data_IF_850038388691
#
_entry.id   IF_850038388691
#
_cell.length_a   1.000
_cell.length_b   1.000
_cell.length_c   1.000
_cell.angle_alpha   90.00
_cell.angle_beta   90.00
_cell.angle_gamma   90.00
#
_symmetry.space_group_name_H-M   'P 1'
#
loop_
_entity.id
_entity.type
_entity.pdbx_description
1 polymer ?
#
# COMPACT_ATOMS: atom_id res chain seq x y z
N UNK A 1 23.16 2.60 -8.77
CA UNK A 1 23.28 1.52 -7.49
C UNK A 1 22.62 1.73 -6.23
N UNK A 2 21.89 1.47 -5.95
CA UNK A 2 21.25 1.81 -3.94
C UNK A 2 21.89 1.04 -3.19
N UNK A 3 22.89 0.77 -2.82
CA UNK A 3 22.95 0.25 -1.71
C UNK A 3 21.66 0.43 -0.46
N UNK A 4 21.08 -0.42 -0.24
CA UNK A 4 20.20 -0.07 0.99
C UNK A 4 21.18 0.10 2.34
N UNK A 5 21.90 1.46 2.58
CA UNK A 5 22.10 1.51 3.65
C UNK A 5 21.25 1.57 4.65
N UNK A 6 20.99 0.42 5.09
CA UNK A 6 20.49 0.47 6.66
C UNK A 6 21.18 0.42 7.63
N UNK A 7 20.54 1.06 8.74
CA UNK A 7 21.91 0.86 10.11
C UNK A 7 21.56 -0.55 10.30
N UNK A 8 22.94 -1.16 11.09
CA UNK A 8 23.28 -2.27 11.31
C UNK A 8 21.65 -3.02 12.78
N UNK A 9 21.30 -4.01 12.11
CA UNK A 9 20.18 -4.21 12.60
C UNK A 9 20.37 -4.30 14.17
N UNK A 10 20.16 -3.65 15.05
CA UNK A 10 19.89 -3.63 16.17
C UNK A 10 19.71 -4.50 17.05
N UNK A 11 18.37 -5.03 16.47
CA UNK A 11 17.69 -6.08 16.76
C UNK A 11 17.98 -7.11 17.23
N UNK A 12 18.48 -7.63 16.43
CA UNK A 12 19.09 -8.61 15.85
C UNK A 12 20.56 -8.68 16.64
N UNK A 13 21.14 -7.84 16.91
CA UNK A 13 22.88 -7.92 17.53
C UNK A 13 22.34 -7.77 19.01
N UNK A 14 20.94 -7.45 19.60
CA UNK A 14 20.90 -8.02 20.82
C UNK A 14 20.01 -9.08 21.35
N UNK A 15 19.88 -9.85 20.24
CA UNK A 15 19.13 -11.19 20.12
C UNK A 15 19.74 -12.25 20.86
N UNK A 16 19.34 -12.91 21.70
CA UNK A 16 20.22 -13.93 22.15
C UNK A 16 19.77 -15.24 21.06
N UNK A 17 20.32 -16.44 21.51
CA UNK A 17 20.21 -17.90 20.47
C UNK A 17 18.86 -17.92 20.29
N UNK A 18 18.21 -18.17 21.75
CA UNK A 18 17.09 -18.20 22.09
C UNK A 18 15.95 -17.33 21.44
N UNK A 19 16.13 -16.49 21.57
CA UNK A 19 15.24 -15.45 20.23
C UNK A 19 15.39 -15.43 19.12
N UNK A 20 16.32 -15.72 18.36
CA UNK A 20 16.19 -16.03 16.80
C UNK A 20 15.88 -17.40 16.91
N UNK A 21 16.38 -18.09 17.23
CA UNK A 21 15.29 -19.89 17.17
C UNK A 21 13.98 -19.58 17.64
N UNK A 22 13.56 -18.90 18.44
CA UNK A 22 11.82 -18.51 18.63
C UNK A 22 11.29 -17.53 17.33
N UNK A 23 11.68 -16.65 16.72
CA UNK A 23 11.44 -16.12 16.13
C UNK A 23 11.28 -16.63 14.56
N UNK A 24 12.66 -17.54 14.05
CA UNK A 24 12.32 -18.10 13.01
C UNK A 24 11.08 -19.24 13.14
N UNK A 25 10.26 -19.71 14.06
CA UNK A 25 9.12 -20.33 14.02
C UNK A 25 8.16 -19.77 13.76
N UNK A 26 8.30 -18.78 13.61
CA UNK A 26 7.17 -17.75 13.60
C UNK A 26 7.14 -17.42 11.95
N UNK A 27 8.29 -17.54 11.48
CA UNK A 27 8.44 -17.42 9.42
C UNK A 27 7.79 -17.98 8.55
N UNK A 28 7.54 -18.06 7.87
CA UNK A 28 7.20 -18.94 6.37
C UNK A 28 8.19 -19.55 6.03
N UNK A 29 8.24 -20.70 6.13
CA UNK A 29 9.25 -21.61 5.50
C UNK A 29 9.67 -22.27 4.17
N UNK A 30 8.18 -21.05 3.25
CA UNK A 30 9.02 -21.71 1.67
C UNK A 30 8.98 -20.19 1.54
N UNK A 31 9.06 -19.09 2.64
CA UNK A 31 10.16 -17.71 2.06
C UNK A 31 11.35 -17.75 2.70
N UNK A 32 11.82 -17.89 3.54
CA UNK A 32 12.61 -18.93 4.08
C UNK A 32 13.64 -19.40 2.89
N UNK A 33 13.35 -20.66 2.60
CA UNK A 33 13.82 -21.73 1.49
C UNK A 33 14.13 -20.86 0.29
N UNK A 34 13.42 -19.87 -0.27
CA UNK A 34 14.25 -19.07 -1.33
C UNK A 34 15.16 -18.25 -0.83
N UNK A 35 14.85 -17.34 0.78
CA UNK A 35 15.77 -16.37 1.10
C UNK A 35 16.63 -16.88 0.94
N UNK A 36 17.15 -17.97 1.85
CA UNK A 36 18.60 -18.47 2.59
C UNK A 36 19.17 -19.53 0.70
N UNK A 37 18.46 -19.42 0.32
CA UNK A 37 19.11 -20.27 -1.03
C UNK A 37 19.50 -18.94 -2.15
N UNK A 38 18.88 -17.70 -1.93
CA UNK A 38 19.21 -16.75 -2.85
C UNK A 38 20.47 -16.75 -2.13
N UNK A 39 20.53 -16.39 -0.67
CA UNK A 39 21.76 -15.96 0.05
C UNK A 39 22.92 -16.18 0.58
N UNK A 40 22.77 -17.69 -0.36
CA UNK A 40 23.99 -19.25 0.65
C UNK A 40 24.27 -19.90 -0.51
N UNK A 41 22.73 -20.22 -1.42
CA UNK A 41 23.51 -20.99 -2.88
C UNK A 41 23.79 -22.17 -2.11
N UNK A 42 22.60 -22.73 -1.28
CA UNK A 42 22.66 -24.08 -0.77
C UNK A 42 21.83 -24.73 -1.72
N UNK A 43 22.36 -26.21 -2.19
CA UNK A 43 21.50 -26.95 -3.22
C UNK A 43 20.15 -27.70 -2.51
N UNK A 44 20.64 -28.04 -1.51
CA UNK A 44 19.70 -28.81 -0.18
C UNK A 44 18.30 -28.49 -0.25
N UNK A 45 18.46 -26.77 -0.56
CA UNK A 45 17.04 -26.15 -0.16
C UNK A 45 15.76 -26.55 -1.75
N UNK A 46 16.73 -26.90 -2.81
CA UNK A 46 15.74 -26.96 -3.72
C UNK A 46 15.42 -28.70 -4.35
N UNK A 47 15.67 -29.75 -3.05
CA UNK A 47 15.24 -31.24 -2.93
C UNK A 47 14.08 -31.20 -1.21
N UNK A 48 13.11 -30.56 -1.64
CA UNK A 48 12.42 -30.84 -0.75
C UNK A 48 10.68 -31.27 -1.14
N UNK A 49 10.12 -31.72 0.00
CA UNK A 49 8.86 -32.34 -0.68
C UNK A 49 7.64 -31.31 -0.26
N UNK A 50 7.09 -30.99 -1.58
CA UNK A 50 5.56 -29.71 -1.39
C UNK A 50 4.36 -30.53 -1.34
N UNK A 51 3.76 -30.14 -1.09
CA UNK A 51 2.23 -30.43 -1.07
C UNK A 51 1.45 -29.01 -1.16
N UNK A 52 0.41 -29.68 -1.61
CA UNK A 52 -0.57 -28.37 -2.12
C UNK A 52 -1.88 -28.21 -0.79
N UNK A 53 -2.04 -27.22 -0.01
CA UNK A 53 -3.02 -26.53 0.74
C UNK A 53 -3.82 -26.16 0.30
N UNK A 54 -5.45 -25.39 0.79
CA UNK A 54 -6.33 -24.64 0.76
C UNK A 54 -6.24 -23.53 1.65
N UNK A 55 -5.48 -22.44 1.38
CA UNK A 55 -5.29 -21.10 2.08
C UNK A 55 -6.94 -19.69 1.75
N UNK A 56 -7.75 -20.67 2.10
CA UNK A 56 -9.09 -19.05 2.14
C UNK A 56 -9.44 -20.26 0.38
N UNK A 57 -9.98 -19.32 -0.36
CA UNK A 57 -10.16 -19.57 -1.58
C UNK A 57 -9.18 -20.17 -2.78
N UNK A 58 -7.70 -19.75 -2.59
CA UNK A 58 -6.66 -20.24 -3.00
C UNK A 58 -5.91 -21.46 -2.81
N UNK A 59 -5.25 -21.80 -3.67
CA UNK A 59 -4.43 -22.99 -3.51
C UNK A 59 -3.13 -22.30 -3.79
N UNK A 60 -2.28 -22.82 -2.42
CA UNK A 60 -0.90 -22.65 -1.99
C UNK A 60 0.03 -24.26 -1.81
N UNK A 61 1.36 -23.71 -1.97
CA UNK A 61 2.46 -24.54 -1.78
C UNK A 61 2.97 -24.55 -0.38
N UNK A 62 3.51 -25.56 0.18
CA UNK A 62 3.78 -25.96 1.25
C UNK A 62 4.98 -26.79 1.24
N UNK A 63 5.64 -26.98 2.34
CA UNK A 63 6.66 -28.07 2.61
C UNK A 63 5.85 -29.23 3.04
N UNK A 64 6.14 -30.18 2.70
CA UNK A 64 5.70 -31.73 2.39
C UNK A 64 5.81 -32.19 3.99
N UNK A 65 6.90 -32.25 4.09
CA UNK A 65 7.32 -33.11 5.78
C UNK A 65 7.92 -31.99 6.97
N UNK A 66 7.29 -32.62 7.88
CA UNK A 66 8.13 -31.62 8.99
C UNK A 66 9.65 -31.83 9.22
N UNK A 67 10.32 -32.65 8.69
CA UNK A 67 11.70 -33.06 8.28
C UNK A 67 12.18 -31.76 7.75
N UNK A 68 11.74 -31.59 6.22
CA UNK A 68 12.06 -30.17 5.23
C UNK A 68 11.74 -29.00 6.11
N UNK A 69 10.48 -28.89 7.08
CA UNK A 69 10.31 -27.47 7.66
C UNK A 69 11.94 -27.28 9.02
N UNK A 70 12.01 -28.32 9.35
CA UNK A 70 12.95 -28.01 10.57
C UNK A 70 14.60 -28.07 9.92
N UNK A 71 14.60 -28.39 8.77
CA UNK A 71 15.73 -28.36 7.81
C UNK A 71 16.07 -26.96 7.37
N UNK A 72 14.41 -26.01 6.74
CA UNK A 72 14.93 -24.84 6.29
C UNK A 72 14.70 -23.96 7.47
N UNK A 73 14.08 -24.14 8.76
CA UNK A 73 14.00 -23.30 10.14
C UNK A 73 15.59 -23.58 11.10
N UNK A 74 16.04 -24.51 10.71
CA UNK A 74 17.64 -24.83 11.08
C UNK A 74 18.74 -23.94 10.27
N UNK A 75 18.66 -24.27 8.87
CA UNK A 75 19.19 -23.51 8.42
C UNK A 75 19.22 -21.92 8.05
N UNK A 76 18.50 -21.44 8.66
CA UNK A 76 17.56 -20.25 8.53
C UNK A 76 18.66 -19.35 10.19
N UNK A 77 17.90 -20.58 11.34
CA UNK A 77 18.46 -20.14 13.00
C UNK A 77 19.89 -19.55 12.37
N UNK A 78 21.13 -20.84 11.73
CA UNK A 78 22.44 -21.17 11.34
C UNK A 78 22.92 -19.52 10.63
N UNK A 79 21.90 -19.44 9.77
CA UNK A 79 22.41 -18.28 9.14
C UNK A 79 22.59 -16.61 9.92
N UNK A 80 21.59 -16.90 10.51
CA UNK A 80 21.13 -15.98 10.96
C UNK A 80 22.06 -15.37 12.65
N UNK A 81 22.44 -16.69 13.04
CA UNK A 81 23.27 -16.19 14.30
C UNK A 81 24.85 -16.12 13.97
N UNK A 82 25.16 -16.67 12.61
CA UNK A 82 26.62 -16.28 12.35
C UNK A 82 26.60 -14.88 11.70
N UNK A 83 25.54 -14.44 10.95
CA UNK A 83 25.47 -13.35 10.62
C UNK A 83 25.15 -11.98 11.82
N UNK A 84 24.57 -11.95 12.76
CA UNK A 84 24.47 -11.44 14.05
C UNK A 84 25.99 -11.56 14.59
N UNK A 85 26.49 -12.36 14.53
CA UNK A 85 28.01 -12.60 14.93
C UNK A 85 29.03 -12.40 14.35
N UNK A 86 28.66 -12.09 13.10
CA UNK A 86 29.68 -10.94 12.45
C UNK A 86 29.44 -9.33 12.22
N UNK A 87 28.32 -9.09 13.12
CA UNK A 87 28.21 -8.19 13.57
C UNK A 87 26.75 -7.20 12.82
N UNK A 88 25.91 -8.38 11.85
CA UNK A 88 24.84 -7.78 11.43
C UNK A 88 24.90 -6.49 10.40
N UNK A 89 25.53 -6.57 9.17
CA UNK A 89 26.03 -5.04 8.70
C UNK A 89 25.17 -5.58 7.83
N UNK A 90 25.43 -4.18 6.71
CA UNK A 90 24.47 -4.33 5.71
C UNK A 90 24.68 -5.97 4.84
N UNK A 91 23.25 -6.19 4.11
CA UNK A 91 23.36 -7.62 3.63
C UNK A 91 23.11 -7.10 1.87
N UNK A 92 23.53 -7.85 0.91
CA UNK A 92 23.19 -7.76 -0.06
C UNK A 92 22.80 -8.93 -0.20
N UNK A 93 21.58 -8.63 -1.35
CA UNK A 93 20.39 -9.67 -2.18
C UNK A 93 21.44 -10.81 -2.55
N UNK A 94 23.01 -11.16 -2.48
CA UNK A 94 23.30 -12.09 -3.43
C UNK A 94 23.04 -12.25 -4.79
N UNK A 95 23.26 -13.09 -5.73
CA UNK A 95 23.75 -13.08 -6.99
C UNK A 95 22.79 -12.85 -7.56
N UNK A 96 22.36 -12.19 -8.53
CA UNK A 96 20.82 -12.01 -9.33
C UNK A 96 20.51 -13.16 -10.02
N UNK A 97 21.64 -14.00 -10.59
CA UNK A 97 21.12 -14.81 -11.81
C UNK A 97 20.29 -16.05 -10.75
N UNK A 98 20.96 -16.01 -9.41
CA UNK A 98 20.14 -17.12 -8.49
C UNK A 98 18.07 -16.01 -8.33
N UNK A 99 17.73 -15.41 -8.56
CA UNK A 99 16.49 -14.81 -8.18
C UNK A 99 15.23 -15.52 -8.89
N UNK A 100 15.51 -16.01 -10.35
CA UNK A 100 14.41 -16.85 -10.91
C UNK A 100 13.84 -18.01 -10.05
N UNK A 101 15.43 -18.70 -9.83
CA UNK A 101 15.33 -20.15 -8.78
C UNK A 101 14.69 -19.99 -7.41
N UNK A 102 15.15 -18.75 -6.72
CA UNK A 102 14.89 -18.23 -5.59
C UNK A 102 13.42 -17.85 -5.60
N UNK A 103 12.52 -17.37 -6.18
CA UNK A 103 11.49 -16.79 -6.29
C UNK A 103 10.48 -18.13 -6.51
N UNK A 104 11.20 -18.98 -7.56
CA UNK A 104 10.50 -20.41 -7.87
C UNK A 104 10.06 -21.56 -6.45
N UNK A 105 11.52 -21.12 -5.55
CA UNK A 105 11.62 -22.10 -4.50
C UNK A 105 10.38 -21.18 -3.18
N UNK A 106 10.32 -20.14 -3.76
CA UNK A 106 8.96 -19.46 -2.36
C UNK A 106 7.34 -19.63 -3.20
N UNK A 107 8.06 -19.50 -3.90
CA UNK A 107 6.34 -20.44 -4.74
C UNK A 107 5.85 -21.39 -5.03
N UNK A 108 7.07 -22.31 -4.82
CA UNK A 108 6.83 -24.00 -4.66
C UNK A 108 6.86 -24.19 -6.61
N UNK A 109 6.90 -23.36 -7.44
CA UNK A 109 6.86 -23.93 -8.42
C UNK A 109 7.69 -22.68 -9.53
N UNK A 110 8.47 -23.37 -10.50
CA UNK A 110 9.08 -22.72 -11.78
C UNK A 110 8.04 -21.18 -12.20
N UNK A 111 8.29 -20.20 -12.35
CA UNK A 111 8.11 -18.54 -12.64
C UNK A 111 8.26 -18.65 -14.26
N UNK A 112 7.50 -18.61 -15.07
CA UNK A 112 7.61 -18.78 -16.17
C UNK A 112 8.59 -17.08 -16.54
N UNK A 113 8.99 -17.28 -17.93
CA UNK A 113 10.37 -16.63 -18.20
C UNK A 113 9.25 -15.08 -18.50
N UNK A 114 8.26 -15.21 -19.03
CA UNK A 114 7.42 -14.15 -19.56
C UNK A 114 6.68 -13.28 -17.93
N UNK A 115 6.87 -13.93 -17.27
CA UNK A 115 6.40 -13.21 -15.55
C UNK A 115 7.54 -13.05 -14.90
N UNK A 116 8.46 -13.44 -15.05
CA UNK A 116 9.80 -12.83 -14.39
C UNK A 116 10.06 -11.67 -13.55
N UNK A 117 9.86 -11.06 -15.09
CA UNK A 117 10.26 -9.31 -14.66
C UNK A 117 9.01 -8.42 -13.43
N UNK A 118 8.05 -9.36 -13.62
CA UNK A 118 7.01 -8.76 -13.09
C UNK A 118 7.01 -9.02 -11.41
N UNK A 119 7.56 -10.59 -11.43
CA UNK A 119 7.72 -10.79 -9.75
C UNK A 119 9.15 -10.30 -9.68
N UNK A 120 10.16 -10.09 -9.80
CA UNK A 120 11.34 -9.16 -9.91
C UNK A 120 10.85 -7.83 -9.35
N UNK A 121 9.47 -7.09 -10.37
CA UNK A 121 9.63 -5.81 -9.90
C UNK A 121 8.83 -5.96 -8.71
N UNK A 122 7.71 -6.48 -8.49
CA UNK A 122 6.97 -6.91 -7.05
C UNK A 122 8.05 -6.93 -6.00
N UNK A 123 9.42 -7.33 -5.74
CA UNK A 123 10.50 -7.34 -4.37
C UNK A 123 11.03 -6.61 -4.35
N UNK A 124 10.61 -5.06 -4.92
CA UNK A 124 10.94 -3.63 -5.00
C UNK A 124 12.83 -3.60 -4.60
N UNK A 125 13.28 -4.46 -5.47
CA UNK A 125 14.68 -4.73 -5.41
C UNK A 125 15.39 -3.02 -6.03
N UNK A 126 14.39 -2.96 -7.05
CA UNK A 126 14.62 -1.41 -7.50
C UNK A 126 13.30 -0.08 -7.12
N UNK A 127 13.13 -0.01 -6.10
CA UNK A 127 12.17 0.81 -5.88
C UNK A 127 11.35 1.50 -7.42
N UNK A 128 12.82 2.36 -8.22
CA UNK A 128 12.49 2.92 -9.33
C UNK A 128 12.72 2.45 -10.86
N UNK A 129 12.17 0.99 -10.90
CA UNK A 129 11.97 0.53 -11.85
C UNK A 129 11.06 0.63 -12.46
N UNK A 130 10.22 1.36 -12.38
CA UNK A 130 8.74 2.12 -13.29
C UNK A 130 8.88 3.45 -13.64
N UNK A 131 10.23 4.24 -13.17
CA UNK A 131 10.59 5.41 -13.50
C UNK A 131 10.52 5.89 -14.81
N UNK A 132 10.25 6.88 -15.33
CA UNK A 132 10.00 7.87 -16.46
C UNK A 132 11.91 7.67 -16.87
N UNK A 133 12.58 6.96 -18.00
CA UNK A 133 13.39 7.26 -18.68
C UNK A 133 13.27 8.38 -19.72
N UNK A 134 13.73 9.24 -19.98
CA UNK A 134 13.67 10.35 -21.35
C UNK A 134 14.54 9.50 -22.11
N UNK A 135 13.84 9.14 -23.64
CA UNK A 135 13.84 9.04 -24.67
C UNK A 135 15.52 9.56 -25.23
N UNK A 136 14.87 10.89 -25.21
CA UNK A 136 15.95 11.99 -25.79
C UNK A 136 15.62 12.91 -24.42
N UNK A 137 16.48 13.87 -23.74
CA UNK A 137 16.63 14.50 -22.94
C UNK A 137 15.75 15.97 -23.19
N UNK A 138 14.68 16.34 -22.81
CA UNK A 138 13.69 17.80 -23.17
C UNK A 138 14.65 18.82 -23.00
N UNK A 139 14.60 19.99 -23.79
CA UNK A 139 14.96 21.63 -23.86
C UNK A 139 14.52 21.72 -22.42
N UNK A 140 15.13 22.17 -21.51
CA UNK A 140 14.94 22.44 -20.29
C UNK A 140 13.60 23.81 -19.96
N UNK A 141 14.13 24.45 -21.27
CA UNK A 141 12.86 25.66 -20.96
C UNK A 141 11.34 24.76 -21.67
N UNK A 142 11.19 23.91 -22.86
CA UNK A 142 10.19 23.40 -22.49
C UNK A 142 9.58 22.59 -21.43
N UNK A 143 10.26 21.78 -20.75
CA UNK A 143 10.05 20.84 -19.33
C UNK A 143 9.60 21.91 -18.62
N UNK A 144 10.04 23.10 -17.97
CA UNK A 144 9.67 24.15 -17.34
C UNK A 144 8.48 24.68 -17.30
N UNK A 145 7.87 24.93 -18.89
CA UNK A 145 6.82 25.33 -19.03
C UNK A 145 5.82 24.42 -19.59
N UNK A 146 6.41 23.31 -19.42
CA UNK A 146 5.15 21.54 -18.96
C UNK A 146 5.13 21.33 -17.83
N UNK A 147 3.66 22.48 -17.41
CA UNK A 147 2.51 21.79 -16.17
C UNK A 147 1.45 20.78 -16.19
N UNK A 148 1.56 19.65 -15.28
CA UNK A 148 0.91 18.48 -14.88
C UNK A 148 -0.09 18.97 -13.74
N UNK A 149 -1.39 19.49 -14.26
CA UNK A 149 -2.79 19.15 -12.75
C UNK A 149 -2.71 17.52 -12.56
N UNK A 150 -2.80 17.03 -10.98
CA UNK A 150 -3.47 16.04 -10.77
C UNK A 150 -4.37 16.09 -9.76
N UNK A 151 -5.50 14.99 -9.80
CA UNK A 151 -6.31 15.79 -9.27
C UNK A 151 -6.94 14.13 -8.23
N UNK A 152 -6.93 14.61 -6.89
CA UNK A 152 -6.42 13.55 -5.83
C UNK A 152 -5.10 13.52 -5.58
N UNK A 153 -5.02 13.49 -3.80
CA UNK A 153 -4.27 13.13 -3.44
C UNK A 153 -3.82 11.59 -2.54
N UNK A 154 -4.79 10.92 -2.94
CA UNK A 154 -4.31 9.30 -2.74
C UNK A 154 -3.39 8.82 -3.17
N UNK A 155 -3.48 7.58 -3.36
CA UNK A 155 -2.34 6.71 -3.63
C UNK A 155 -1.76 6.89 -4.49
N UNK A 156 -2.83 6.55 -6.16
CA UNK A 156 -2.41 7.11 -7.48
C UNK A 156 -1.73 8.95 -7.59
N UNK A 157 -2.67 9.64 -6.79
CA UNK A 157 -2.43 10.79 -7.00
C UNK A 157 -0.26 11.38 -6.31
N UNK A 158 -0.14 10.58 -5.23
CA UNK A 158 1.07 10.60 -4.36
C UNK A 158 2.38 9.86 -5.06
N UNK A 159 1.74 8.17 -6.23
CA UNK A 159 2.73 7.81 -6.94
C UNK A 159 3.44 8.83 -7.92
N UNK A 160 1.69 9.80 -8.81
CA UNK A 160 2.39 10.27 -10.20
C UNK A 160 3.16 11.57 -9.36
N UNK A 161 2.73 12.76 -8.43
CA UNK A 161 3.57 13.55 -8.26
C UNK A 161 4.88 13.34 -7.69
N UNK A 162 5.10 12.19 -7.17
CA UNK A 162 6.90 11.79 -6.98
C UNK A 162 7.95 11.57 -8.33
N UNK A 163 6.81 10.76 -9.19
CA UNK A 163 7.31 10.51 -10.86
C UNK A 163 7.78 11.73 -11.24
N UNK A 164 6.84 12.79 -11.57
CA UNK A 164 6.67 13.83 -11.83
C UNK A 164 7.69 14.82 -11.54
N UNK A 165 8.04 15.03 -10.05
CA UNK A 165 8.75 15.38 -9.54
C UNK A 165 9.98 14.92 -9.42
N UNK A 166 10.60 13.39 -10.18
CA UNK A 166 11.95 12.66 -10.04
C UNK A 166 12.31 13.00 -11.67
N UNK A 167 11.12 13.52 -12.50
CA UNK A 167 11.52 13.60 -13.61
C UNK A 167 12.01 14.80 -14.00
N UNK A 168 11.12 15.80 -12.94
CA UNK A 168 11.88 17.23 -13.36
C UNK A 168 10.39 17.79 -14.58
N UNK A 169 9.42 17.34 -14.26
CA UNK A 169 8.34 17.80 -14.69
C UNK A 169 7.37 18.52 -13.65
N UNK A 170 7.42 20.15 -13.47
CA UNK A 170 6.52 20.83 -12.96
C UNK A 170 4.83 20.18 -12.70
N UNK A 171 4.33 20.71 -11.58
CA UNK A 171 3.05 19.93 -11.33
C UNK A 171 2.23 20.35 -10.15
N UNK A 172 0.85 20.06 -9.93
CA UNK A 172 0.11 20.63 -8.67
C UNK A 172 -1.07 19.40 -8.37
N UNK A 173 -0.83 18.84 -7.16
CA UNK A 173 -1.99 18.50 -7.04
C UNK A 173 -3.01 19.12 -6.59
N UNK A 174 -4.31 18.84 -6.80
CA UNK A 174 -5.75 19.37 -6.24
C UNK A 174 -6.04 18.08 -5.58
N UNK A 175 -6.28 18.64 -4.06
CA UNK A 175 -7.45 17.58 -3.14
C UNK A 175 -8.27 18.40 -2.52
N UNK A 176 -9.83 17.30 -2.72
CA UNK A 176 -10.97 18.18 -2.32
C UNK A 176 -10.55 18.14 -0.20
N UNK A 177 -9.95 17.34 0.37
CA UNK A 177 -9.80 17.45 1.45
C UNK A 177 -8.83 17.68 1.91
N UNK A 178 -8.44 18.18 3.64
CA UNK A 178 -7.66 18.94 4.26
C UNK A 178 -6.26 18.35 4.18
N UNK A 179 -6.04 17.10 3.80
CA UNK A 179 -4.85 16.17 3.60
C UNK A 179 -5.12 14.93 2.61
N UNK A 180 -3.63 14.02 2.37
CA UNK A 180 -3.69 13.31 1.76
C UNK A 180 -4.19 12.03 1.86
N UNK A 181 -4.21 11.10 1.04
CA UNK A 181 -4.22 10.01 1.46
C UNK A 181 -5.85 8.93 1.02
N UNK A 182 -6.16 9.52 0.83
CA UNK A 182 -8.03 10.04 -0.53
C UNK A 182 -8.89 8.78 0.60
N UNK A 183 -8.92 7.57 -0.40
CA UNK A 183 -10.24 6.52 0.67
C UNK A 183 -9.66 6.80 2.35
N UNK A 184 -8.21 6.65 2.93
CA UNK A 184 -8.12 6.37 4.06
C UNK A 184 -8.43 7.57 4.61
N UNK A 185 -8.03 8.71 3.89
CA UNK A 185 -8.70 10.03 5.10
C UNK A 185 -10.14 9.99 5.18
N UNK A 186 -11.00 9.79 4.34
CA UNK A 186 -12.39 9.60 4.25
C UNK A 186 -12.77 8.55 5.54
N UNK A 187 -12.63 7.16 5.05
CA UNK A 187 -13.06 5.99 5.40
C UNK A 187 -12.74 5.87 7.19
N UNK A 188 -13.15 6.32 7.96
CA UNK A 188 -12.68 5.97 9.47
C UNK A 188 -13.91 5.42 10.47
N UNK A 189 -14.64 4.91 9.39
CA UNK A 189 -15.55 3.92 10.39
C UNK A 189 -15.03 2.82 10.95
N UNK A 190 -15.85 1.85 12.60
CA UNK A 190 -15.13 1.15 13.15
C UNK A 190 -14.57 0.32 12.17
N UNK A 191 -13.44 -0.43 12.56
CA UNK A 191 -13.27 -1.62 11.64
C UNK A 191 -12.50 -1.37 10.45
N UNK A 192 -12.68 -0.33 10.09
CA UNK A 192 -12.09 0.11 8.42
C UNK A 192 -10.58 -0.21 8.39
N UNK A 193 -10.24 -1.32 7.42
CA UNK A 193 -8.84 -1.94 7.04
C UNK A 193 -8.79 -2.40 5.68
N UNK A 194 -7.43 -2.71 5.53
CA UNK A 194 -7.59 -3.68 4.37
C UNK A 194 -8.00 -5.01 4.14
N UNK A 195 -8.24 -5.56 3.05
CA UNK A 195 -8.72 -6.67 3.00
C UNK A 195 -7.14 -7.75 2.31
N UNK A 196 -6.11 -6.69 2.07
CA UNK A 196 -4.98 -7.27 1.02
C UNK A 196 -3.79 -6.79 2.02
N UNK A 197 -3.10 -8.02 2.52
CA UNK A 197 -1.83 -7.55 2.85
C UNK A 197 -1.12 -6.23 2.85
N UNK A 198 -1.09 -5.51 4.24
CA UNK A 198 0.03 -4.10 3.97
C UNK A 198 1.04 -4.16 3.14
N UNK A 199 1.93 -4.79 3.00
CA UNK A 199 2.92 -5.19 2.13
C UNK A 199 2.78 -4.79 0.83
N UNK A 200 1.64 -5.80 0.56
CA UNK A 200 0.85 -6.14 -0.87
C UNK A 200 0.01 -4.40 -1.29
N UNK A 201 -0.20 -3.84 -0.20
CA UNK A 201 -1.08 -2.32 -0.70
C UNK A 201 0.54 -1.31 -0.27
N UNK A 202 1.38 -1.47 -0.55
CA UNK A 202 2.49 -0.29 -0.60
C UNK A 202 2.58 0.04 -1.99
N UNK A 203 3.64 1.02 -2.26
CA UNK A 203 4.20 1.80 -3.37
C UNK A 203 5.56 0.91 -3.05
N UNK A 204 6.06 0.85 -4.41
CA UNK A 204 7.50 -0.10 -4.27
C UNK A 204 8.62 0.81 -3.41
N UNK A 205 8.67 1.97 -3.74
CA UNK A 205 9.63 2.74 -2.67
C UNK A 205 9.06 3.04 -1.15
N UNK A 206 7.88 2.46 -1.11
CA UNK A 206 7.58 2.65 0.26
C UNK A 206 7.79 1.33 0.94
N UNK A 207 8.47 0.23 0.50
CA UNK A 207 8.16 -1.09 0.65
C UNK A 207 8.65 -1.36 1.99
N UNK A 208 9.38 -0.32 2.72
CA UNK A 208 10.04 -0.59 3.99
C UNK A 208 10.01 -0.01 5.18
N UNK A 209 8.47 0.37 4.34
CA UNK A 209 7.81 1.31 5.60
C UNK A 209 7.25 0.02 7.00
N UNK A 210 7.37 0.64 7.94
CA UNK A 210 6.96 -0.45 9.09
C UNK A 210 5.49 -0.57 9.71
N UNK A 211 4.66 -1.51 9.07
CA UNK A 211 3.40 -1.65 9.21
C UNK A 211 3.53 -2.00 10.24
N UNK A 212 2.81 -2.09 11.45
CA UNK A 212 2.43 -2.44 12.72
C UNK A 212 1.47 -3.70 12.61
N UNK A 213 0.56 -4.01 11.16
CA UNK A 213 -0.63 -4.85 10.75
C UNK A 213 -0.02 -5.85 10.02
N UNK A 214 -0.42 -7.06 9.81
CA UNK A 214 -0.15 -7.77 8.76
C UNK A 214 -1.61 -6.80 7.64
N UNK A 215 -2.79 -7.03 8.20
CA UNK A 215 -3.88 -5.90 7.75
C UNK A 215 -3.94 -4.47 8.36
N UNK A 216 -3.25 -3.45 7.74
CA UNK A 216 -3.60 -2.42 8.35
C UNK A 216 -5.14 -1.67 8.43
N UNK A 217 -5.31 -0.99 9.52
CA UNK A 217 -6.53 -0.49 9.89
C UNK A 217 -6.44 1.49 9.43
N UNK A 218 -7.57 1.87 8.93
CA UNK A 218 -7.43 2.92 8.57
C UNK A 218 -6.57 4.03 8.73
N UNK A 219 -6.21 3.91 10.09
CA UNK A 219 -5.27 5.33 11.08
C UNK A 219 -3.59 4.66 10.21
N UNK A 220 -3.33 3.37 10.37
CA UNK A 220 -1.75 3.46 9.68
C UNK A 220 -1.81 3.21 8.40
N UNK A 221 -2.58 3.01 7.06
CA UNK A 221 -2.69 3.39 6.12
C UNK A 221 -2.87 5.17 6.12
N UNK A 222 -3.49 5.90 6.71
CA UNK A 222 -3.43 7.15 6.74
C UNK A 222 -1.80 7.51 7.17
N UNK A 223 -1.24 6.53 8.27
CA UNK A 223 0.14 7.26 8.47
C UNK A 223 1.48 6.52 6.87
N UNK A 224 0.92 5.78 6.69
CA UNK A 224 1.59 5.69 5.62
C UNK A 224 1.86 6.79 4.20
N UNK A 225 0.62 7.12 4.05
CA UNK A 225 0.22 8.22 3.26
C UNK A 225 1.20 9.83 3.41
N UNK A 226 0.46 9.56 4.80
CA UNK A 226 1.53 10.95 5.41
C UNK A 226 2.72 10.59 5.23
N UNK A 227 3.50 9.59 5.60
CA UNK A 227 4.62 9.54 5.64
C UNK A 227 5.40 9.66 4.09
N UNK A 228 4.43 9.29 3.14
CA UNK A 228 5.00 9.28 1.48
C UNK A 228 4.83 10.93 1.04
N UNK A 229 3.81 11.69 1.86
CA UNK A 229 3.76 13.02 1.15
C UNK A 229 5.11 13.76 2.12
N UNK A 230 4.95 13.95 3.30
CA UNK A 230 6.36 14.17 4.39
C UNK A 230 8.26 14.05 3.57
N UNK A 231 8.02 12.37 3.41
CA UNK A 231 9.28 11.97 4.07
C UNK A 231 10.16 12.72 1.73
N UNK A 232 9.09 12.55 1.30
CA UNK A 232 9.14 12.76 -0.52
C UNK A 232 9.50 14.53 -0.58
N UNK A 233 8.88 15.21 0.46
CA UNK A 233 8.41 16.70 0.44
C UNK A 233 7.72 17.05 -0.99
N UNK A 234 6.52 16.70 -0.83
CA UNK A 234 5.26 16.51 -2.13
C UNK A 234 4.10 18.17 -1.57
N UNK A 235 4.32 17.79 -0.58
CA UNK A 235 3.01 18.80 0.03
C UNK A 235 2.81 20.21 -0.22
N UNK A 236 4.42 21.03 -0.54
CA UNK A 236 4.23 22.08 -1.04
C UNK A 236 3.78 22.59 -2.23
N UNK A 237 4.07 21.10 -3.26
CA UNK A 237 3.10 21.59 -4.67
C UNK A 237 1.31 21.07 -4.75
N UNK A 238 1.01 20.97 -3.45
CA UNK A 238 -0.25 20.59 -3.19
C UNK A 238 -1.43 21.23 -3.08
N UNK A 239 -2.63 21.61 -3.56
CA UNK A 239 -3.90 22.51 -3.22
C UNK A 239 -4.69 21.69 -2.36
N UNK A 240 -4.50 21.93 -0.77
CA UNK A 240 -5.88 21.17 -0.49
C UNK A 240 -7.23 21.76 -0.03
N UNK A 241 -8.16 21.34 0.13
CA UNK A 241 -9.57 21.89 0.64
C UNK A 241 -10.04 22.52 -0.53
N UNK A 242 -9.63 21.88 -1.90
CA UNK A 242 -9.78 22.56 -3.98
C UNK A 242 -10.60 21.23 -4.10
N UNK A 243 -12.22 21.59 -4.69
CA UNK A 243 -12.12 20.64 -4.95
C UNK A 243 -12.68 20.97 -6.92
N UNK A 244 -12.62 19.93 -7.41
CA UNK A 244 -12.16 20.25 -8.95
C UNK A 244 -13.77 19.74 -9.69
N UNK A 245 -14.17 20.44 -10.48
CA UNK A 245 -15.44 20.54 -11.18
C UNK A 245 -15.64 20.06 -12.12
N UNK A 246 -14.58 20.38 -13.30
CA UNK A 246 -14.85 20.19 -14.23
C UNK A 246 -13.37 20.28 -15.19
N UNK A 247 -12.86 19.70 -16.01
CA UNK A 247 -11.82 19.60 -17.13
C UNK A 247 -12.07 19.86 -18.28
N UNK A 248 -11.72 21.01 -19.17
CA UNK A 248 -12.35 21.15 -20.55
C UNK A 248 -11.09 21.05 -21.32
N UNK A 249 -11.05 20.33 -22.47
CA UNK A 249 -9.71 20.87 -23.37
C UNK A 249 -9.84 22.42 -24.14
N UNK A 250 -8.74 22.99 -24.24
CA UNK A 250 -9.09 24.29 -24.62
C UNK A 250 -7.81 24.19 -26.56
N UNK A 251 -8.58 23.74 -27.27
CA UNK A 251 -7.86 23.83 -28.74
C UNK A 251 -7.09 25.00 -29.09
N UNK A 252 -7.16 26.73 -28.61
CA UNK A 252 -6.84 27.62 -29.24
C UNK A 252 -5.30 27.53 -28.29
N UNK A 253 -5.57 27.29 -26.87
CA UNK A 253 -4.32 26.93 -26.04
C UNK A 253 -3.74 26.50 -25.96
N UNK A 254 -4.11 24.87 -26.71
CA UNK A 254 -3.75 23.45 -26.47
C UNK A 254 -3.54 23.14 -24.44
N UNK A 255 -4.72 23.38 -24.41
CA UNK A 255 -4.43 23.39 -22.90
C UNK A 255 -5.67 22.60 -22.27
N UNK A 256 -5.88 22.64 -20.50
CA UNK A 256 -6.56 21.74 -20.23
C UNK A 256 -6.96 23.07 -19.01
N UNK A 257 -8.37 23.28 -18.98
CA UNK A 257 -8.88 24.40 -18.48
C UNK A 257 -9.84 23.35 -16.83
N UNK A 258 -9.24 23.82 -16.35
CA UNK A 258 -9.28 23.09 -14.72
C UNK A 258 -10.41 23.95 -14.02
N UNK A 259 -11.18 24.04 -13.97
CA UNK A 259 -12.54 24.31 -13.04
C UNK A 259 -12.42 24.08 -11.91
N UNK A 260 -12.12 24.80 -10.27
CA UNK A 260 -12.33 24.31 -9.19
C UNK A 260 -12.72 25.24 -7.96
N UNK A 261 -13.53 25.00 -6.99
CA UNK A 261 -13.47 25.79 -5.94
C UNK A 261 -13.07 25.55 -4.37
N UNK A 262 -12.33 26.49 -3.93
CA UNK A 262 -11.45 26.34 -2.60
C UNK A 262 -12.45 26.32 -1.63
N UNK A 263 -12.01 25.90 -0.47
CA UNK A 263 -12.27 26.37 1.03
C UNK A 263 -13.16 26.86 1.27
N UNK A 264 -12.87 28.54 1.16
CA UNK A 264 -14.17 29.60 1.02
C UNK A 264 -15.05 29.62 0.34
N UNK A 265 -15.04 28.74 -0.66
CA UNK A 265 -16.43 28.70 -2.13
C UNK A 265 -15.71 29.52 -3.09
N UNK A 266 -14.55 30.44 -3.32
CA UNK A 266 -14.58 30.64 -4.44
C UNK A 266 -14.01 29.99 -5.49
N UNK A 267 -14.40 30.29 -7.00
CA UNK A 267 -14.36 29.40 -8.08
C UNK A 267 -13.22 30.15 -8.82
N UNK A 268 -12.29 29.01 -8.73
CA UNK A 268 -10.69 29.22 -9.25
C UNK A 268 -10.81 28.66 -11.02
N UNK A 269 -9.76 29.22 -11.58
CA UNK A 269 -9.78 28.12 -12.96
C UNK A 269 -7.89 28.07 -13.02
N UNK A 270 -7.45 27.32 -13.53
CA UNK A 270 -6.01 26.84 -13.83
C UNK A 270 -6.03 26.28 -15.06
N UNK A 271 -4.97 26.41 -15.78
CA UNK A 271 -4.45 25.98 -17.00
C UNK A 271 -3.48 25.36 -17.32
N UNK A 272 -3.33 23.63 -17.16
CA UNK A 272 -2.22 22.60 -17.69
C UNK A 272 -1.85 22.00 -18.82
N UNK A 273 -1.24 21.75 -19.17
CA UNK A 273 -0.62 21.14 -20.42
C UNK A 273 -0.93 19.59 -20.33
N UNK A 274 -1.23 19.01 -18.86
CA UNK A 274 -1.50 17.60 -18.83
C UNK A 274 -2.57 17.66 -17.72
N UNK A 275 -3.35 16.59 -17.50
CA UNK A 275 -4.48 16.04 -16.64
C UNK A 275 -3.80 15.06 -15.66
N UNK A 276 -3.98 14.39 -14.87
CA UNK A 276 -3.98 13.01 -14.26
C UNK A 276 -4.61 12.91 -13.21
N UNK A 277 -5.98 12.39 -13.29
CA UNK A 277 -6.88 12.06 -12.76
C UNK A 277 -6.67 11.25 -11.95
N UNK A 278 -7.06 10.64 -10.60
CA UNK A 278 -6.85 10.27 -9.53
C UNK A 278 -7.76 9.85 -8.60
N UNK A 279 -8.71 10.14 -9.00
CA UNK A 279 -10.39 10.40 -8.10
C UNK A 279 -10.77 9.63 -7.11
N UNK A 280 -10.43 8.56 -7.44
CA UNK A 280 -10.66 7.10 -7.05
C UNK A 280 -12.57 7.01 -7.31
N UNK A 281 -12.65 5.84 -6.58
CA UNK A 281 -14.27 5.35 -7.06
C UNK A 281 -15.24 5.13 -5.69
N UNK A 282 -14.61 5.14 -4.51
CA UNK A 282 -15.00 5.21 -3.45
C UNK A 282 -15.43 6.14 -1.82
N UNK A 283 -15.56 7.51 -3.16
CA UNK A 283 -15.70 8.91 -2.45
C UNK A 283 -16.86 9.44 -2.49
N UNK A 284 -17.61 9.20 -2.58
CA UNK A 284 -19.17 9.67 -3.27
C UNK A 284 -20.25 8.52 -2.74
N UNK A 285 -20.84 9.11 -1.36
CA UNK A 285 -21.58 8.42 -1.10
C UNK A 285 -22.68 7.77 -2.02
N UNK A 286 -23.45 6.52 -2.19
CA UNK A 286 -24.75 6.39 -2.58
C UNK A 286 -25.70 6.07 -1.61
N UNK A 287 -26.73 6.83 -0.87
CA UNK A 287 -27.67 6.83 0.04
C UNK A 287 -28.41 6.18 -0.74
N UNK A 288 -29.00 4.94 -0.01
CA UNK A 288 -30.21 4.23 -0.54
C UNK A 288 -31.87 5.25 -0.67
N UNK A 289 -32.19 4.76 -1.36
CA UNK A 289 -33.93 5.28 -1.83
C UNK A 289 -34.84 4.39 -1.18
N UNK A 290 -35.15 5.06 0.19
CA UNK A 290 -35.68 4.69 1.09
C UNK A 290 -36.77 5.64 1.64
N UNK A 291 -38.11 5.70 1.28
CA UNK A 291 -39.32 6.29 1.58
C UNK A 291 -39.55 6.85 3.31
N UNK A 292 -39.27 7.73 3.60
CA UNK A 292 -39.12 7.82 5.05
C UNK A 292 -37.83 8.61 5.64
N UNK A 293 -36.83 8.07 4.66
CA UNK A 293 -35.63 8.21 5.27
C UNK A 293 -35.26 9.61 6.17
N UNK A 294 -35.81 10.90 5.20
CA UNK A 294 -35.29 12.10 5.79
C UNK A 294 -35.76 12.57 7.19
N UNK A 295 -36.95 11.58 7.08
CA UNK A 295 -37.83 11.90 8.41
C UNK A 295 -37.60 11.24 9.96
N UNK A 296 -36.45 10.39 9.78
CA UNK A 296 -35.58 9.74 10.48
C UNK A 296 -35.31 10.43 12.33
N UNK A 297 -36.19 10.21 12.93
CA UNK A 297 -35.69 10.98 14.12
C UNK A 297 -34.52 10.43 14.95
N UNK A 298 -33.91 9.60 14.69
CA UNK A 298 -32.16 9.56 15.17
C UNK A 298 -31.01 9.77 13.85
N UNK A 299 -29.99 9.80 14.72
CA UNK A 299 -28.97 9.58 14.12
C UNK A 299 -28.60 8.85 12.55
N UNK A 300 -28.22 9.25 11.33
CA UNK A 300 -28.00 8.87 10.12
C UNK A 300 -26.90 8.91 9.35
N UNK A 301 -26.01 8.02 9.08
CA UNK A 301 -24.65 8.60 8.58
C UNK A 301 -24.25 7.38 7.26
N UNK A 302 -24.22 7.92 6.67
CA UNK A 302 -23.05 7.04 5.16
C UNK A 302 -21.37 6.74 6.17
N UNK A 303 -21.16 5.16 6.02
CA UNK A 303 -20.12 5.12 6.27
C UNK A 303 -18.45 5.70 5.81
N UNK A 304 -18.71 6.02 4.48
CA UNK A 304 -17.79 7.36 4.05
C UNK A 304 -17.86 8.70 4.97
N UNK A 305 -18.75 8.47 5.59
CA UNK A 305 -19.09 10.20 6.19
C UNK A 305 -18.95 10.14 7.83
N UNK A 306 -18.17 8.95 8.31
CA UNK A 306 -18.58 8.34 9.84
C UNK A 306 -18.16 10.06 10.82
N UNK A 307 -18.99 10.07 11.27
CA UNK A 307 -18.67 11.58 12.42
C UNK A 307 -18.09 11.23 13.52
N UNK A 308 -16.94 12.32 13.60
CA UNK A 308 -15.82 12.13 14.71
C UNK A 308 -16.54 12.05 16.00
N UNK A 309 -17.28 12.66 16.19
CA UNK A 309 -18.39 12.55 17.07
C UNK A 309 -19.20 11.00 17.34
N UNK A 310 -19.21 10.25 16.23
CA UNK A 310 -20.19 9.67 16.85
C UNK A 310 -20.13 8.52 17.92
N UNK A 311 -20.97 8.17 18.81
CA UNK A 311 -21.38 7.28 19.65
C UNK A 311 -22.35 6.23 19.65
N UNK A 312 -21.96 4.68 19.50
CA UNK A 312 -23.07 3.59 19.51
C UNK A 312 -23.30 3.28 20.97
N UNK A 313 -23.00 3.16 21.60
CA UNK A 313 -22.70 2.62 22.78
C UNK A 313 -24.28 2.89 23.83
N UNK A 314 -24.53 2.01 24.05
CA UNK A 314 -25.88 1.53 24.59
C UNK A 314 -26.95 2.09 23.31
N UNK A 315 -26.96 2.41 22.38
CA UNK A 315 -28.08 2.63 20.97
C UNK A 315 -28.37 1.59 20.76
N UNK A 316 -29.67 1.58 19.74
CA UNK A 316 -30.10 0.30 19.00
C UNK A 316 -29.89 0.81 17.70
N UNK A 317 -28.75 0.13 16.77
CA UNK A 317 -28.00 0.61 15.03
C UNK A 317 -28.77 -0.44 14.45
N UNK A 318 -29.43 0.38 13.69
CA UNK A 318 -29.65 -0.25 12.07
C UNK A 318 -28.85 -0.27 11.14
N UNK A 319 -27.77 -1.15 10.44
CA UNK A 319 -27.27 -1.31 9.27
C UNK A 319 -27.64 -1.90 8.18
N UNK A 320 -27.64 -1.18 7.21
CA UNK A 320 -28.22 -1.48 5.92
C UNK A 320 -26.89 -1.68 4.84
N UNK A 321 -26.71 -3.01 4.02
CA UNK A 321 -25.92 -3.56 3.34
C UNK A 321 -25.29 -4.50 4.13
N UNK A 322 -24.76 -5.35 3.16
CA UNK A 322 -23.53 -6.43 3.92
C UNK A 322 -22.74 -6.37 3.01
N UNK A 323 -21.73 -5.33 2.55
CA UNK A 323 -20.98 -5.74 1.42
C UNK A 323 -19.11 -5.36 2.27
N UNK A 324 -18.35 -5.57 2.04
CA UNK A 324 -16.73 -5.27 2.41
C UNK A 324 -16.65 -4.34 3.56
N UNK A 325 -17.57 -3.03 3.54
CA UNK A 325 -17.86 -1.80 4.77
C UNK A 325 -19.17 -2.62 5.70
N UNK A 326 -19.84 -3.33 5.39
CA UNK A 326 -21.08 -3.54 6.44
C UNK A 326 -19.93 -5.44 7.21
N UNK A 327 -19.22 -5.89 6.83
CA UNK A 327 -18.51 -7.38 7.18
C UNK A 327 -18.05 -6.66 8.15
N UNK A 328 -17.05 -5.57 7.66
CA UNK A 328 -15.83 -4.47 8.65
C UNK A 328 -16.49 -4.10 10.20
N UNK A 329 -17.86 -3.92 9.64
CA UNK A 329 -18.17 -2.68 10.70
C UNK A 329 -19.43 -3.18 11.47
N UNK A 330 -20.20 -4.55 11.11
CA UNK A 330 -20.57 -4.79 11.98
C UNK A 330 -20.34 -5.51 13.70
N UNK A 331 -19.07 -6.41 13.06
CA UNK A 331 -18.46 -6.87 14.54
C UNK A 331 -18.00 -6.03 15.43
N UNK A 332 -17.83 -4.87 14.95
CA UNK A 332 -17.27 -3.41 15.90
C UNK A 332 -18.45 -2.82 16.52
N UNK A 333 -19.56 -2.63 15.87
CA UNK A 333 -20.18 -2.06 16.16
C UNK A 333 -21.24 -3.08 16.83
N UNK A 334 -21.49 -4.46 16.98
CA UNK A 334 -21.98 -5.10 18.04
C UNK A 334 -20.97 -5.85 19.34
N UNK A 335 -20.10 -5.15 19.65
CA UNK A 335 -19.38 -4.88 20.66
C UNK A 335 -19.51 -3.68 21.44
N UNK A 336 -20.09 -2.40 21.10
CA UNK A 336 -20.41 -1.30 21.55
C UNK A 336 -21.87 -0.76 21.52
N UNK A 337 -22.53 -1.79 21.12
CA UNK A 337 -24.14 -1.11 20.39
C UNK A 337 -24.95 -2.06 21.36
N UNK A 338 -25.99 -1.31 21.61
CA UNK A 338 -26.85 -2.30 22.95
C UNK A 338 -27.62 -3.41 21.88
N UNK A 339 -27.93 -3.38 21.11
CA UNK A 339 -28.51 -4.39 19.67
C UNK A 339 -28.35 -3.78 18.38
N UNK A 340 -27.51 -4.10 17.82
CA UNK A 340 -27.52 -4.49 16.13
C UNK A 340 -28.36 -4.94 15.37
N UNK A 341 -29.27 -4.56 14.58
CA UNK A 341 -29.91 -5.40 13.32
C UNK A 341 -29.30 -4.86 11.86
N UNK A 342 -29.27 -5.98 11.00
CA UNK A 342 -28.78 -5.97 10.20
C UNK A 342 -29.36 -6.38 9.06
N UNK A 343 -29.83 -5.71 8.33
CA UNK A 343 -30.28 -5.65 6.44
C UNK A 343 -30.09 -5.42 5.53
N UNK A 344 -29.74 -7.09 5.01
CA UNK A 344 -29.04 -7.60 4.22
C UNK A 344 -30.05 -8.14 2.46
#
# INVERSE_FOLDING_TARGET
MTKIEGPARSDLLKASDAEIEDAVTYADAMALRGLLYQLTGDEELKDVTLKTVLGGYLERKVLGTEEDVAMVRRKAVDFLKAYRDAGAGPIDIGPRDRLPISLGLMRGETIPEESLGLYIEETALDPWVRSLKWRETPDPEKLENFHVVIVGAGMGGLVSALHLKRAGIPYTVIEKNAGVGGTWYENRYPGSRLDSPSRSYTHLFGVDFPYANPFSPWAENQRYFSWVADFFDLRKDMMFETEVHSLTWDEATSKWEIVMTDKEGERKVMHANAVMTSVGFLNRPRLPDIEGRETFGGEAWHTVEWPDHASIKDKRVAVIGTGATGYQTVPEMALEAKHVTVFQ
#
